data_IF_471338762457
#
_entry.id   IF_471338762457
#
_cell.length_a   1.000
_cell.length_b   1.000
_cell.length_c   1.000
_cell.angle_alpha   90.00
_cell.angle_beta   90.00
_cell.angle_gamma   90.00
#
_symmetry.space_group_name_H-M   'P 1'
#
loop_
_entity.id
_entity.type
_entity.pdbx_description
1 polymer ?
#
# COMPACT_ATOMS: atom_id res chain seq x y z
N UNK A 1 -15.70 -39.27 -6.84
CA UNK A 1 -14.90 -38.51 -5.68
C UNK A 1 -15.55 -38.84 -4.60
N UNK A 2 -14.60 -39.11 -3.56
CA UNK A 2 -15.01 -39.11 -1.92
C UNK A 2 -14.97 -38.35 -1.64
N UNK A 3 -16.62 -37.80 -0.33
CA UNK A 3 -17.44 -36.58 -0.01
C UNK A 3 -15.79 -35.86 0.93
N UNK A 4 -15.32 -36.70 1.41
CA UNK A 4 -14.23 -35.84 2.34
C UNK A 4 -13.52 -35.31 1.54
N UNK A 5 -12.88 -36.01 0.22
CA UNK A 5 -11.76 -35.12 -0.56
C UNK A 5 -12.47 -33.61 -1.24
N UNK A 6 -13.94 -33.78 -1.44
CA UNK A 6 -14.75 -32.83 -1.77
C UNK A 6 -15.02 -31.48 -0.83
N UNK A 7 -15.04 -32.10 0.19
CA UNK A 7 -14.96 -31.00 1.46
C UNK A 7 -13.99 -30.58 1.66
N UNK A 8 -12.52 -31.22 1.61
CA UNK A 8 -11.35 -30.65 1.99
C UNK A 8 -10.59 -29.76 1.04
N UNK A 9 -10.93 -29.99 -0.38
CA UNK A 9 -10.75 -28.85 -1.51
C UNK A 9 -11.82 -27.94 -1.50
N UNK A 10 -12.89 -27.98 -1.44
CA UNK A 10 -13.81 -26.65 -0.77
C UNK A 10 -13.33 -25.85 0.14
N UNK A 11 -12.94 -26.32 1.46
CA UNK A 11 -12.42 -25.27 2.29
C UNK A 11 -11.10 -24.91 1.77
N UNK A 12 -9.92 -25.80 1.07
CA UNK A 12 -8.67 -25.19 0.18
C UNK A 12 -9.02 -23.91 -0.08
N UNK A 13 -10.31 -24.35 -1.26
CA UNK A 13 -10.13 -22.81 -2.37
C UNK A 13 -10.80 -22.00 -1.18
N UNK A 14 -11.61 -22.24 -0.61
CA UNK A 14 -12.56 -20.99 0.15
C UNK A 14 -11.18 -19.78 1.10
N UNK A 15 -10.56 -20.92 1.64
CA UNK A 15 -9.25 -20.48 2.36
C UNK A 15 -8.08 -19.50 1.28
N UNK A 16 -7.78 -19.85 0.53
CA UNK A 16 -7.07 -19.29 -0.30
C UNK A 16 -7.52 -17.81 -1.05
N UNK A 17 -8.98 -17.79 -1.19
CA UNK A 17 -9.63 -16.61 -1.56
C UNK A 17 -10.02 -15.57 -0.88
N UNK A 18 -10.65 -16.40 0.71
CA UNK A 18 -10.34 -14.82 1.82
C UNK A 18 -8.78 -14.19 1.60
N UNK A 19 -7.57 -15.17 1.62
CA UNK A 19 -6.39 -15.04 1.47
C UNK A 19 -6.27 -13.99 0.33
N UNK A 20 -6.38 -14.45 -1.10
CA UNK A 20 -6.48 -13.31 -1.79
C UNK A 20 -6.86 -12.58 -1.74
N UNK A 21 -8.46 -12.03 -0.93
CA UNK A 21 -9.24 -10.78 -0.91
C UNK A 21 -8.65 -9.87 -0.05
N UNK A 22 -7.99 -10.45 1.35
CA UNK A 22 -7.60 -9.97 2.03
C UNK A 22 -6.23 -9.30 1.71
N UNK A 23 -4.88 -9.96 1.03
CA UNK A 23 -3.84 -9.12 0.09
C UNK A 23 -4.36 -8.19 -0.54
N UNK A 24 -4.95 -8.21 -1.80
CA UNK A 24 -5.75 -7.38 -2.81
C UNK A 24 -6.46 -6.10 -2.25
N UNK A 25 -6.69 -6.56 -1.03
CA UNK A 25 -7.64 -5.30 -0.17
C UNK A 25 -6.90 -4.28 0.44
N UNK A 26 -5.90 -4.87 0.81
CA UNK A 26 -4.11 -4.34 1.66
C UNK A 26 -4.23 -3.34 0.14
N UNK A 27 -3.61 -3.34 -0.67
CA UNK A 27 -3.21 -3.47 -2.05
C UNK A 27 -4.31 -1.75 -2.40
N UNK A 28 -5.09 -2.01 -2.31
CA UNK A 28 -5.87 -1.05 -2.86
C UNK A 28 -6.03 -0.28 -1.85
N UNK A 29 -6.07 -0.25 -0.41
CA UNK A 29 -5.44 1.04 0.69
C UNK A 29 -4.40 1.51 0.88
N UNK A 30 -3.12 0.90 0.14
CA UNK A 30 -2.21 1.37 -0.40
C UNK A 30 -2.21 2.58 -1.34
N UNK A 31 -2.91 2.38 -2.31
CA UNK A 31 -3.41 3.68 -3.28
C UNK A 31 -4.54 4.70 -3.14
N UNK A 32 -4.66 4.47 -1.41
CA UNK A 32 -5.89 5.45 -0.99
C UNK A 32 -7.05 5.61 0.00
N UNK A 33 -7.52 4.15 -0.78
CA UNK A 33 -8.92 3.86 -0.47
C UNK A 33 -9.19 3.62 0.88
N UNK A 34 -10.50 3.48 1.15
CA UNK A 34 -10.60 3.27 2.35
C UNK A 34 -11.38 1.57 3.05
N UNK A 35 -11.09 0.95 3.56
CA UNK A 35 -10.63 -1.06 3.89
C UNK A 35 -12.23 -0.86 3.35
N UNK A 36 -12.88 -0.77 3.54
CA UNK A 36 -14.51 -0.86 3.17
C UNK A 36 -14.41 -0.74 1.72
N UNK A 37 -14.72 0.16 1.28
CA UNK A 37 -14.36 0.45 -0.49
C UNK A 37 -13.33 -0.60 -1.15
N UNK A 38 -12.61 -0.73 -0.30
CA UNK A 38 -11.24 -1.84 -1.24
C UNK A 38 -11.57 -3.07 -0.98
N UNK A 39 -12.11 -3.59 -0.19
CA UNK A 39 -12.60 -5.22 0.00
C UNK A 39 -13.63 -5.33 -0.57
N UNK A 40 -14.87 -4.40 -0.45
CA UNK A 40 -15.99 -4.73 -1.54
C UNK A 40 -15.64 -5.01 -3.10
N UNK A 41 -14.80 -3.97 -3.31
CA UNK A 41 -14.40 -3.65 -4.96
C UNK A 41 -13.28 -5.20 -5.31
N UNK A 42 -11.84 -5.44 -4.28
CA UNK A 42 -11.46 -6.91 -4.28
C UNK A 42 -12.46 -7.91 -4.77
N UNK A 43 -13.54 -7.87 -3.82
CA UNK A 43 -14.32 -9.08 -4.14
C UNK A 43 -15.30 -8.81 -5.34
N UNK A 44 -16.12 -8.16 -5.75
CA UNK A 44 -16.71 -7.88 -7.11
C UNK A 44 -15.64 -8.20 -8.29
N UNK A 45 -14.23 -7.60 -8.54
CA UNK A 45 -13.02 -8.04 -9.40
C UNK A 45 -13.09 -9.33 -9.14
N UNK A 46 -12.37 -10.05 -8.17
CA UNK A 46 -12.53 -11.27 -8.06
C UNK A 46 -13.18 -12.62 -8.54
N UNK A 47 -14.32 -12.12 -7.92
CA UNK A 47 -15.83 -12.76 -8.46
C UNK A 47 -16.62 -12.80 -9.63
N UNK A 48 -15.82 -11.45 -10.26
CA UNK A 48 -15.96 -11.02 -11.93
C UNK A 48 -17.40 -10.63 -11.95
N UNK A 49 -18.05 -10.39 -10.60
CA UNK A 49 -19.64 -9.58 -10.54
C UNK A 49 -19.57 -8.62 -11.12
N UNK A 50 -18.75 -8.15 -11.39
CA UNK A 50 -19.37 -6.17 -12.83
C UNK A 50 -20.21 -5.47 -11.78
N UNK A 51 -20.01 -5.13 -10.47
CA UNK A 51 -20.49 -3.79 -9.86
C UNK A 51 -19.77 -2.79 -10.02
N UNK A 52 -21.15 -2.01 -10.94
CA UNK A 52 -21.12 -0.70 -12.11
C UNK A 52 -21.43 0.29 -10.79
N UNK A 53 -20.42 1.04 -9.66
CA UNK A 53 -21.19 2.07 -8.79
C UNK A 53 -20.38 3.36 -9.07
N UNK A 54 -20.67 4.59 -8.64
CA UNK A 54 -20.08 5.46 -8.61
C UNK A 54 -18.36 4.82 -7.84
N UNK A 55 -18.52 4.34 -6.88
CA UNK A 55 -17.56 3.94 -6.16
C UNK A 55 -17.08 2.96 -6.37
N UNK A 56 -17.28 2.45 -7.94
CA UNK A 56 -16.18 1.53 -8.80
C UNK A 56 -15.55 2.80 -9.71
N UNK A 57 -16.29 3.84 -10.35
CA UNK A 57 -14.99 4.57 -11.23
C UNK A 57 -13.84 5.00 -10.40
N UNK A 58 -13.99 5.68 -8.69
CA UNK A 58 -12.58 5.50 -8.26
C UNK A 58 -11.34 4.76 -8.00
N UNK A 59 -11.79 3.58 -8.49
CA UNK A 59 -11.36 2.43 -9.05
C UNK A 59 -10.06 2.82 -10.24
N UNK A 60 -10.99 3.14 -11.16
CA UNK A 60 -10.32 3.65 -12.74
C UNK A 60 -9.88 5.26 -12.69
N UNK A 61 -10.29 6.47 -11.44
CA UNK A 61 -9.51 7.68 -11.84
C UNK A 61 -8.12 7.52 -11.31
N UNK A 62 -7.30 6.57 -10.95
CA UNK A 62 -5.59 6.51 -11.53
C UNK A 62 -5.33 5.67 -12.51
N UNK A 63 -4.47 5.55 -13.24
CA UNK A 63 -3.82 4.69 -14.20
C UNK A 63 -3.13 3.24 -12.98
N UNK A 64 -2.41 3.55 -11.66
CA UNK A 64 -2.21 2.52 -10.91
C UNK A 64 -3.22 1.71 -10.55
N UNK A 65 -4.35 2.54 -10.04
CA UNK A 65 -5.37 1.65 -9.78
C UNK A 65 -6.30 1.12 -11.08
N UNK A 66 -6.19 1.46 -12.12
CA UNK A 66 -6.21 0.94 -13.23
C UNK A 66 -6.09 -0.62 -13.63
N UNK A 67 -4.65 -0.18 -13.60
CA UNK A 67 -3.49 -1.22 -13.57
C UNK A 67 -4.18 -2.32 -12.56
N UNK A 68 -3.95 -2.18 -11.23
CA UNK A 68 -3.87 -3.30 -10.52
C UNK A 68 -5.37 -4.01 -10.32
N UNK A 69 -6.47 -2.89 -10.58
CA UNK A 69 -7.54 -3.69 -10.91
C UNK A 69 -7.84 -4.81 -12.40
N UNK A 70 -7.04 -4.34 -13.38
CA UNK A 70 -7.31 -5.13 -14.80
C UNK A 70 -6.52 -6.44 -13.93
N UNK A 71 -5.10 -6.41 -13.24
CA UNK A 71 -4.11 -7.60 -12.94
C UNK A 71 -5.39 -8.44 -12.17
N UNK A 72 -6.15 -8.07 -11.25
CA UNK A 72 -6.76 -8.72 -10.45
C UNK A 72 -8.09 -9.26 -10.86
N UNK A 73 -8.77 -9.04 -12.11
CA UNK A 73 -9.32 -9.35 -12.96
C UNK A 73 -9.24 -10.74 -14.11
N UNK A 74 -7.40 -10.49 -14.39
CA UNK A 74 -7.51 -11.64 -14.68
C UNK A 74 -6.87 -12.77 -14.21
N UNK A 75 -6.34 -12.55 -13.11
CA UNK A 75 -5.90 -13.25 -11.63
C UNK A 75 -7.14 -13.86 -11.68
N UNK A 76 -8.38 -13.80 -11.34
CA UNK A 76 -9.06 -13.95 -10.91
C UNK A 76 -10.20 -14.88 -11.47
N UNK A 77 -10.60 -14.52 -12.60
CA UNK A 77 -10.36 -15.56 -14.03
C UNK A 77 -9.81 -16.58 -14.47
N UNK A 78 -8.38 -16.44 -14.57
CA UNK A 78 -7.36 -17.85 -14.65
C UNK A 78 -7.31 -18.56 -13.58
N UNK A 79 -7.52 -18.10 -12.11
CA UNK A 79 -7.73 -19.07 -10.80
C UNK A 79 -8.99 -19.97 -11.05
N UNK A 80 -10.31 -19.24 -11.74
CA UNK A 80 -11.43 -19.71 -11.57
C UNK A 80 -11.33 -21.24 -12.16
N UNK A 81 -10.78 -20.92 -13.64
CA UNK A 81 -10.36 -22.20 -14.47
C UNK A 81 -9.33 -23.23 -13.73
N UNK A 82 -8.36 -22.27 -13.30
CA UNK A 82 -7.61 -23.50 -12.49
C UNK A 82 -8.19 -24.76 -11.51
N UNK A 83 -8.79 -24.02 -10.56
CA UNK A 83 -9.89 -24.31 -9.69
C UNK A 83 -10.60 -25.36 -10.22
N UNK A 84 -11.43 -25.21 -11.58
CA UNK A 84 -12.05 -26.08 -11.98
C UNK A 84 -11.42 -27.04 -12.58
N UNK A 85 -10.68 -27.14 -13.35
CA UNK A 85 -9.56 -28.02 -13.92
C UNK A 85 -9.43 -28.96 -12.37
N UNK A 86 -8.34 -28.34 -11.75
CA UNK A 86 -7.77 -29.55 -10.12
C UNK A 86 -9.06 -30.03 -9.92
N UNK A 87 -9.69 -29.62 -9.69
CA UNK A 87 -11.03 -30.47 -8.90
C UNK A 87 -11.31 -31.49 -10.01
N UNK A 88 -11.50 -31.45 -11.80
CA UNK A 88 -12.00 -32.75 -12.23
C UNK A 88 -10.90 -33.38 -12.77
N UNK A 89 -9.73 -33.27 -12.52
CA UNK A 89 -8.62 -34.16 -12.44
C UNK A 89 -8.57 -34.83 -11.10
N UNK A 90 -8.81 -34.34 -10.37
CA UNK A 90 -8.56 -34.55 -9.26
C UNK A 90 -9.86 -36.02 -8.56
N UNK A 91 -10.88 -35.24 -9.18
CA UNK A 91 -12.10 -36.52 -8.97
C UNK A 91 -12.05 -37.53 -10.16
N UNK A 92 -11.23 -37.82 -11.04
CA UNK A 92 -11.22 -38.54 -11.99
C UNK A 92 -9.79 -39.64 -11.92
N UNK A 93 -8.80 -38.91 -11.08
CA UNK A 93 -7.32 -39.62 -10.54
C UNK A 93 -7.19 -40.28 -9.07
N UNK A 94 -8.19 -39.89 -8.28
CA UNK A 94 -8.30 -40.99 -7.05
C UNK A 94 -9.19 -42.13 -6.96
N UNK A 95 -8.68 -43.52 -6.90
CA UNK A 95 -9.11 -44.67 -6.62
C UNK A 95 -10.20 -44.86 -5.33
N UNK A 96 -11.00 -45.74 -5.65
CA UNK A 96 -12.08 -45.28 -4.74
C UNK A 96 -11.67 -46.06 -3.20
N UNK A 97 -10.72 -47.24 -3.22
CA UNK A 97 -10.42 -48.08 -2.29
C UNK A 97 -9.77 -47.15 -1.38
N UNK A 98 -9.03 -46.17 -1.49
CA UNK A 98 -7.89 -44.86 -0.46
C UNK A 98 -8.58 -44.63 0.37
N UNK A 99 -10.24 -44.56 0.90
CA UNK A 99 -11.04 -43.89 1.29
C UNK A 99 -10.72 -43.07 3.01
N UNK A 100 -9.81 -43.95 3.55
CA UNK A 100 -9.80 -43.68 4.88
C UNK A 100 -8.17 -42.95 4.86
N UNK A 101 -7.11 -42.53 3.74
CA UNK A 101 -5.89 -41.96 4.14
C UNK A 101 -6.47 -40.50 4.19
N UNK A 102 -7.47 -39.68 3.55
CA UNK A 102 -7.82 -38.37 2.60
C UNK A 102 -8.51 -37.85 4.06
N UNK A 103 -9.09 -38.97 4.73
CA UNK A 103 -10.16 -38.19 6.19
C UNK A 103 -9.27 -37.28 6.82
N UNK A 104 -7.98 -37.92 7.32
CA UNK A 104 -6.99 -36.77 8.18
C UNK A 104 -6.76 -35.99 7.43
N UNK A 105 -6.37 -35.88 6.71
CA UNK A 105 -6.03 -34.44 5.86
C UNK A 105 -7.22 -33.29 5.25
N UNK A 106 -8.46 -34.03 5.38
CA UNK A 106 -9.54 -33.16 4.83
C UNK A 106 -9.72 -32.83 6.51
N UNK A 107 -10.08 -33.15 7.36
CA UNK A 107 -10.56 -32.72 8.89
C UNK A 107 -9.03 -31.83 9.76
N UNK A 108 -7.45 -32.14 8.80
CA UNK A 108 -6.91 -30.97 9.19
C UNK A 108 -6.88 -29.96 8.20
N UNK A 109 -7.36 -29.77 6.77
CA UNK A 109 -7.55 -28.78 6.39
C UNK A 109 -9.19 -27.84 6.84
N UNK A 110 -9.87 -28.81 7.35
CA UNK A 110 -10.77 -27.81 7.63
C UNK A 110 -11.18 -27.60 9.48
N UNK A 111 -9.93 -27.66 10.23
CA UNK A 111 -9.43 -27.42 11.47
C UNK A 111 -8.69 -25.84 11.26
N UNK A 112 -7.66 -26.23 10.05
CA UNK A 112 -7.41 -25.03 9.92
C UNK A 112 -7.72 -24.02 9.00
N UNK A 113 -8.77 -24.10 8.45
CA UNK A 113 -9.80 -22.76 7.88
C UNK A 113 -10.73 -22.09 9.13
N UNK A 114 -11.25 -23.03 9.81
CA UNK A 114 -11.79 -22.77 11.05
C UNK A 114 -11.08 -21.51 11.83
N UNK A 115 -9.48 -22.36 11.99
CA UNK A 115 -8.86 -21.93 12.82
C UNK A 115 -8.25 -20.32 12.28
N UNK A 116 -8.28 -20.10 11.17
CA UNK A 116 -8.19 -19.03 9.67
C UNK A 116 -9.44 -18.14 10.09
N UNK A 117 -10.24 -18.34 10.31
CA UNK A 117 -11.41 -17.54 10.62
C UNK A 117 -11.78 -16.55 11.88
N UNK A 118 -11.01 -17.71 12.65
CA UNK A 118 -11.33 -17.11 14.24
C UNK A 118 -9.83 -16.43 14.23
N UNK A 119 -8.92 -16.73 13.58
CA UNK A 119 -7.83 -15.91 13.88
C UNK A 119 -7.75 -14.29 12.89
N UNK A 120 -8.24 -14.03 12.15
CA UNK A 120 -9.35 -13.31 11.30
C UNK A 120 -10.33 -12.12 11.64
N UNK A 121 -10.57 -12.75 12.92
CA UNK A 121 -11.51 -11.69 14.00
C UNK A 121 -10.60 -11.21 15.33
N UNK A 122 -9.40 -11.50 14.87
CA UNK A 122 -8.57 -10.74 16.60
C UNK A 122 -7.85 -9.73 15.80
N UNK A 123 -8.22 -8.54 16.11
CA UNK A 123 -7.55 -7.21 15.72
C UNK A 123 -5.95 -6.84 15.70
N UNK A 124 -5.07 -7.44 16.47
CA UNK A 124 -3.80 -7.17 16.23
C UNK A 124 -3.36 -8.81 15.46
N UNK A 125 -3.84 -9.44 15.32
CA UNK A 125 -3.43 -10.49 14.20
C UNK A 125 -3.50 -9.88 12.76
N UNK A 126 -4.82 -9.64 12.37
CA UNK A 126 -5.30 -8.66 11.12
C UNK A 126 -4.36 -7.38 11.12
N UNK A 127 -3.82 -7.13 11.74
CA UNK A 127 -2.79 -5.42 12.27
C UNK A 127 -1.76 -5.98 11.58
N UNK A 128 -0.93 -7.07 12.36
CA UNK A 128 0.35 -7.68 11.75
C UNK A 128 0.21 -7.95 10.46
N UNK A 129 -0.22 -8.98 9.51
CA UNK A 129 -0.48 -9.27 8.55
C UNK A 129 -0.74 -7.93 7.62
N UNK A 130 -1.31 -7.24 8.18
CA UNK A 130 -1.57 -5.80 7.23
C UNK A 130 -0.22 -5.20 6.91
N UNK A 131 0.43 -5.17 8.22
CA UNK A 131 1.86 -4.78 8.30
C UNK A 131 2.75 -5.45 7.40
N UNK A 132 2.84 -6.90 7.59
CA UNK A 132 4.08 -7.62 6.59
C UNK A 132 3.73 -7.29 5.19
N UNK A 133 2.02 -7.34 4.86
CA UNK A 133 1.65 -7.18 3.49
C UNK A 133 2.27 -5.64 2.86
N UNK A 134 1.96 -5.18 3.68
CA UNK A 134 1.97 -3.18 3.22
C UNK A 134 3.96 -3.23 3.56
N UNK A 135 4.57 -4.08 3.96
CA UNK A 135 6.40 -3.75 3.66
C UNK A 135 6.99 -4.68 2.92
N UNK A 136 5.65 -5.46 2.22
CA UNK A 136 5.99 -6.00 1.39
C UNK A 136 5.70 -5.40 -0.19
N UNK A 137 4.97 -4.94 -0.19
CA UNK A 137 3.88 -4.30 -1.14
C UNK A 137 5.64 -2.83 -1.46
N UNK A 138 5.36 -1.99 -0.44
CA UNK A 138 6.47 -1.23 -0.22
C UNK A 138 7.63 -1.21 -0.43
N UNK A 139 8.05 -2.15 -0.26
CA UNK A 139 9.83 -2.89 -0.86
C UNK A 139 9.49 -2.91 -2.43
N UNK A 140 8.33 -3.56 -3.06
CA UNK A 140 8.41 -3.78 -4.56
C UNK A 140 7.88 -2.31 -5.47
N UNK A 141 7.26 -1.53 -4.43
CA UNK A 141 6.87 0.30 -5.29
C UNK A 141 7.56 1.03 -4.83
N UNK A 142 8.73 0.74 -4.59
CA UNK A 142 9.76 1.98 -3.82
C UNK A 142 9.18 3.54 -3.88
N UNK A 143 8.02 3.08 -3.28
CA UNK A 143 6.89 4.32 -2.65
C UNK A 143 6.94 4.94 -1.15
N UNK A 144 8.00 5.75 -1.40
CA UNK A 144 8.43 6.53 0.17
C UNK A 144 7.39 8.01 0.26
N UNK A 145 6.58 7.69 -0.68
CA UNK A 145 5.29 9.05 -0.65
C UNK A 145 4.48 9.05 -0.12
N UNK A 146 3.93 10.20 0.78
CA UNK A 146 3.07 10.64 1.80
C UNK A 146 1.53 9.61 1.44
N UNK A 147 0.62 9.09 2.41
CA UNK A 147 -0.38 8.54 1.93
C UNK A 147 -1.50 9.62 1.84
N UNK A 148 -2.18 9.77 1.04
CA UNK A 148 -3.43 10.87 0.93
C UNK A 148 -4.62 9.30 0.49
N UNK A 149 -5.29 9.40 1.67
CA UNK A 149 -6.48 8.22 1.80
C UNK A 149 -7.74 8.98 1.45
N UNK A 150 -8.73 8.63 0.03
CA UNK A 150 -9.88 9.48 0.03
C UNK A 150 -11.01 8.51 0.47
N UNK A 151 -11.50 9.98 1.42
CA UNK A 151 -12.48 9.12 2.54
C UNK A 151 -14.12 9.10 1.45
N UNK A 152 -14.26 10.46 1.09
CA UNK A 152 -15.45 10.52 0.29
C UNK A 152 -15.42 11.46 -0.66
N UNK A 153 -16.47 11.43 -2.01
CA UNK A 153 -16.77 12.25 -2.91
C UNK A 153 -17.76 13.00 -2.38
N UNK A 154 -18.17 14.20 -2.40
CA UNK A 154 -19.25 15.13 -2.05
C UNK A 154 -19.45 16.11 -3.01
N UNK A 155 -20.24 15.80 -4.20
CA UNK A 155 -20.48 16.58 -5.93
C UNK A 155 -19.02 16.76 -6.50
N UNK A 156 -18.44 17.54 -6.23
CA UNK A 156 -17.26 18.75 -7.11
C UNK A 156 -16.00 18.52 -6.09
N UNK A 157 -16.33 17.74 -4.71
CA UNK A 157 -15.26 18.11 -3.86
C UNK A 157 -14.54 16.54 -2.92
N UNK A 158 -13.82 16.49 -2.52
CA UNK A 158 -13.10 15.42 -2.51
C UNK A 158 -12.49 15.58 -0.60
N UNK A 159 -13.02 14.28 0.00
CA UNK A 159 -12.74 14.56 1.49
C UNK A 159 -11.52 13.25 1.68
N UNK A 160 -10.57 13.75 1.89
CA UNK A 160 -9.43 12.91 2.29
C UNK A 160 -8.66 13.26 3.37
N UNK A 161 -8.12 12.15 4.00
CA UNK A 161 -7.38 12.15 4.98
C UNK A 161 -5.75 11.94 4.25
N UNK A 162 -4.89 12.90 4.73
CA UNK A 162 -3.65 13.41 4.57
C UNK A 162 -2.44 12.16 5.91
N UNK A 163 -1.83 11.58 5.54
CA UNK A 163 -0.61 11.23 6.50
C UNK A 163 0.43 11.93 6.79
N UNK A 164 0.45 13.35 7.36
CA UNK A 164 1.88 13.99 7.30
C UNK A 164 2.63 13.24 8.27
N UNK A 165 4.29 12.93 7.75
CA UNK A 165 5.27 12.68 8.59
C UNK A 165 5.66 14.00 9.57
N UNK A 166 5.25 13.94 10.56
CA UNK A 166 5.74 15.12 11.57
C UNK A 166 7.38 15.50 11.48
N UNK A 167 8.37 16.37 10.62
CA UNK A 167 8.89 16.99 10.54
C UNK A 167 9.59 17.78 11.47
N UNK A 168 9.58 17.16 12.57
CA UNK A 168 10.30 18.14 14.04
C UNK A 168 11.72 19.34 13.42
N UNK A 169 11.64 20.28 12.95
CA UNK A 169 12.62 21.16 12.48
C UNK A 169 13.48 21.76 14.17
N UNK A 170 14.59 20.73 14.13
CA UNK A 170 15.33 21.26 14.80
C UNK A 170 16.67 22.87 14.06
N UNK A 171 16.07 24.01 14.52
CA UNK A 171 17.12 25.32 14.26
C UNK A 171 17.52 25.37 15.72
N UNK A 172 19.14 25.79 14.93
CA UNK A 172 19.49 26.69 16.52
C UNK A 172 19.56 28.44 15.95
N UNK A 173 19.35 29.17 16.53
CA UNK A 173 19.47 30.62 16.44
C UNK A 173 20.83 30.89 17.18
N UNK A 174 22.27 31.49 16.53
CA UNK A 174 23.25 31.60 17.36
C UNK A 174 22.71 33.28 17.37
N UNK A 175 23.32 33.96 18.83
CA UNK A 175 22.65 34.49 19.57
C UNK A 175 23.76 35.01 20.59
N UNK A 176 25.01 34.26 20.67
CA UNK A 176 25.99 34.48 21.51
C UNK A 176 27.32 33.94 20.33
N UNK A 177 28.45 35.04 20.92
CA UNK A 177 30.02 35.24 20.07
C UNK A 177 30.28 34.01 20.15
N UNK A 178 30.03 33.09 21.27
CA UNK A 178 30.37 31.72 21.84
C UNK A 178 30.17 30.69 20.79
N UNK A 179 28.72 30.83 20.75
CA UNK A 179 28.09 29.68 19.57
C UNK A 179 28.36 29.95 18.01
N UNK A 180 28.30 31.56 17.51
CA UNK A 180 29.37 31.91 16.76
C UNK A 180 30.85 31.06 16.63
N UNK A 181 31.17 31.31 17.21
CA UNK A 181 32.66 30.74 17.19
C UNK A 181 32.87 29.22 16.78
N UNK A 182 31.67 28.37 17.46
CA UNK A 182 31.55 27.18 17.13
C UNK A 182 30.97 27.03 15.99
N UNK A 183 30.08 27.90 15.43
CA UNK A 183 29.31 27.26 14.39
C UNK A 183 30.37 27.64 12.93
N UNK A 184 31.68 28.29 13.48
CA UNK A 184 32.85 28.79 12.06
C UNK A 184 33.86 27.53 12.47
N UNK A 185 33.81 26.78 13.67
CA UNK A 185 34.27 25.73 13.64
C UNK A 185 34.15 24.35 13.03
N UNK A 186 32.59 24.38 13.06
CA UNK A 186 32.11 23.43 12.24
C UNK A 186 31.58 23.73 10.88
N UNK A 187 31.74 24.66 10.53
CA UNK A 187 31.75 24.74 8.94
C UNK A 187 32.85 24.57 8.49
N UNK A 188 34.15 25.15 9.06
CA UNK A 188 35.88 24.93 8.18
C UNK A 188 36.13 23.12 9.02
N UNK A 189 35.19 22.59 9.77
CA UNK A 189 35.53 20.94 9.30
C UNK A 189 34.82 20.44 8.08
N UNK A 190 34.26 21.30 7.29
CA UNK A 190 33.62 20.49 6.41
C UNK A 190 31.90 19.46 6.50
N UNK A 191 32.15 19.47 7.55
CA UNK A 191 30.89 18.76 7.96
C UNK A 191 29.42 18.73 7.86
N UNK A 192 29.41 19.98 6.75
CA UNK A 192 28.32 20.85 6.98
C UNK A 192 27.98 20.59 5.84
N UNK A 193 28.87 21.05 4.55
CA UNK A 193 28.90 21.34 3.06
C UNK A 193 28.07 20.82 2.23
N UNK A 194 27.72 19.30 1.94
CA UNK A 194 26.88 18.74 1.81
C UNK A 194 24.98 18.76 1.96
N UNK A 195 25.22 18.76 3.37
CA UNK A 195 23.73 19.36 3.89
C UNK A 195 23.35 20.79 3.65
N UNK A 196 24.28 21.58 3.39
CA UNK A 196 24.35 23.32 3.46
C UNK A 196 23.97 23.32 1.91
N UNK A 197 24.66 22.87 1.29
CA UNK A 197 24.15 22.99 -0.44
C UNK A 197 22.70 22.05 -0.39
N UNK A 198 22.15 21.38 0.42
CA UNK A 198 20.78 20.73 -0.08
C UNK A 198 19.71 21.68 0.33
N UNK A 199 20.34 22.72 1.62
CA UNK A 199 19.57 23.86 1.80
C UNK A 199 18.81 25.34 0.56
N UNK A 200 19.69 25.50 -0.54
CA UNK A 200 20.13 26.14 -0.93
C UNK A 200 19.35 26.26 -2.32
N UNK A 201 18.02 27.12 -2.38
CA UNK A 201 17.01 26.59 -3.32
C UNK A 201 17.36 27.30 -4.87
N UNK A 202 18.26 28.39 -4.58
CA UNK A 202 18.64 29.24 -5.98
C UNK A 202 20.05 29.96 -5.59
N UNK A 203 21.01 30.42 -6.54
CA UNK A 203 21.50 31.08 -6.63
C UNK A 203 21.44 32.06 -7.64
N UNK A 204 21.19 33.39 -7.09
CA UNK A 204 21.59 34.31 -8.18
C UNK A 204 22.80 35.39 -8.02
N UNK A 205 22.81 35.90 -9.30
CA UNK A 205 24.08 36.74 -9.54
C UNK A 205 23.60 38.22 -8.85
N UNK A 206 24.68 38.85 -8.36
CA UNK A 206 24.02 40.19 -7.22
C UNK A 206 23.51 41.19 -8.68
N UNK A 207 23.42 41.31 -9.98
CA UNK A 207 22.82 41.85 -10.64
C UNK A 207 21.37 41.54 -10.48
N UNK A 208 21.01 40.23 -10.37
CA UNK A 208 19.75 39.52 -10.29
C UNK A 208 19.11 39.96 -8.87
N UNK A 209 19.75 40.64 -8.14
CA UNK A 209 19.34 40.63 -6.89
C UNK A 209 17.57 40.90 -6.50
N UNK A 210 17.53 41.95 -7.45
CA UNK A 210 15.72 42.03 -7.36
C UNK A 210 14.78 40.65 -7.66
N UNK A 211 15.55 40.12 -8.31
CA UNK A 211 14.69 38.61 -8.91
C UNK A 211 14.70 37.88 -7.57
N UNK A 212 15.87 37.65 -7.16
CA UNK A 212 15.84 36.74 -6.21
C UNK A 212 15.18 37.40 -4.78
N UNK A 213 14.70 38.40 -4.65
CA UNK A 213 13.93 38.94 -3.14
C UNK A 213 12.85 38.63 -4.35
N UNK A 214 11.92 38.85 -4.83
CA UNK A 214 10.40 38.78 -5.50
C UNK A 214 10.42 37.19 -5.53
N UNK A 215 11.40 36.14 -5.87
CA UNK A 215 11.32 34.57 -5.52
C UNK A 215 11.47 34.15 -4.12
N UNK A 216 11.95 34.89 -3.31
CA UNK A 216 12.07 35.04 -1.69
C UNK A 216 10.79 35.23 -1.30
N UNK A 217 10.29 36.16 -1.60
CA UNK A 217 8.90 36.80 -1.66
C UNK A 217 7.15 36.14 -1.67
N UNK A 218 7.55 35.19 -2.57
CA UNK A 218 6.25 34.19 -3.55
C UNK A 218 6.37 33.27 -2.46
N UNK A 219 6.95 32.95 -1.52
CA UNK A 219 6.94 31.16 -1.12
C UNK A 219 6.59 30.13 -1.73
N UNK A 220 6.34 29.17 -1.12
CA UNK A 220 6.68 27.95 -1.63
C UNK A 220 7.70 26.89 -1.45
N UNK A 221 8.39 26.57 -2.68
CA UNK A 221 9.08 25.50 -2.75
C UNK A 221 11.08 26.09 -2.65
N UNK A 222 10.47 27.42 -2.25
CA UNK A 222 11.82 28.05 -1.77
C UNK A 222 12.40 28.01 -0.12
N UNK A 223 13.40 27.15 0.18
CA UNK A 223 14.18 27.25 1.27
C UNK A 223 14.96 28.34 1.85
N UNK A 224 15.85 28.44 0.61
CA UNK A 224 16.58 29.77 0.66
C UNK A 224 17.18 30.40 -0.31
N UNK A 225 17.38 31.24 -0.85
CA UNK A 225 17.81 31.82 -2.08
C UNK A 225 19.43 32.84 -1.46
N UNK A 226 20.52 32.63 -2.23
CA UNK A 226 21.70 33.01 -2.25
C UNK A 226 22.15 33.62 -3.32
N UNK A 227 22.34 35.02 -2.63
CA UNK A 227 22.94 36.23 -3.53
C UNK A 227 24.33 35.85 -3.77
N UNK A 228 25.18 35.87 -5.12
CA UNK A 228 26.56 35.18 -5.22
C UNK A 228 26.87 37.45 -5.33
N UNK A 229 28.20 37.21 -4.92
CA UNK A 229 28.46 38.77 -4.90
C UNK A 229 30.06 38.58 -5.15
#
# INVERSE_FOLDING_TARGET
>A
MNINVAIGLFFLVALIYMLLISVFTILFRLTGLTQEKARFQVISLLTTSGFTTRESEIMLATLNRRRLSSQIMIIGYVFSVLIVSLIINLALSIPQSNASDFGAVTILISAAFVLLLILSRIKPIRSRFAHFIEKLARRALNSDRNKIVVLDFYHSHIIAQVFIKELTIQGVRIHSQLNFAAAIDLLASGRLDEPLRGLISAVYPLAEGAEAFAVAARGGDCFKVLVEI
#
